data_IF_079518009456
#
_entry.id   IF_079518009456
#
_cell.length_a   1.000
_cell.length_b   1.000
_cell.length_c   1.000
_cell.angle_alpha   90.00
_cell.angle_beta   90.00
_cell.angle_gamma   90.00
#
_symmetry.space_group_name_H-M   'P 1'
#
loop_
_entity.id
_entity.type
_entity.pdbx_description
1 polymer ?
#
# COMPACT_ATOMS: atom_id res chain seq x y z
N UNK A 1 -2.13 27.21 29.94
CA UNK A 1 -2.61 26.02 28.84
C UNK A 1 -2.28 26.46 27.16
N UNK A 2 -1.88 26.06 26.32
CA UNK A 2 -2.36 26.75 24.93
C UNK A 2 -3.13 25.41 24.98
N UNK A 3 -5.12 25.58 24.66
CA UNK A 3 -5.53 24.37 23.75
C UNK A 3 -4.87 23.70 22.36
N UNK A 4 -4.85 22.66 22.90
CA UNK A 4 -4.31 21.58 21.33
C UNK A 4 -5.22 22.33 20.10
N UNK A 5 -4.23 22.34 19.37
CA UNK A 5 -5.68 22.78 17.67
C UNK A 5 -6.30 22.04 17.74
N UNK A 6 -7.50 22.28 17.76
CA UNK A 6 -8.95 21.78 17.10
C UNK A 6 -8.44 20.94 15.70
N UNK A 7 -8.54 20.20 15.67
CA UNK A 7 -8.26 19.27 14.28
C UNK A 7 -9.59 19.49 13.34
N UNK A 8 -9.24 19.78 12.14
CA UNK A 8 -10.75 20.58 11.14
C UNK A 8 -11.18 19.66 10.68
N UNK A 9 -12.40 19.20 11.16
CA UNK A 9 -13.24 17.84 10.76
C UNK A 9 -13.69 18.33 9.61
N UNK A 10 -14.00 18.17 8.30
CA UNK A 10 -14.23 18.19 6.77
C UNK A 10 -15.77 17.58 6.83
N UNK A 11 -15.96 16.48 7.41
CA UNK A 11 -17.26 16.06 7.43
C UNK A 11 -18.26 16.24 8.68
N UNK A 12 -17.76 17.24 8.97
CA UNK A 12 -19.22 17.79 10.59
C UNK A 12 -20.27 18.66 9.73
N UNK A 13 -21.44 18.51 10.12
CA UNK A 13 -22.16 19.13 9.94
C UNK A 13 -22.29 20.80 9.15
N UNK A 14 -21.74 21.20 9.67
CA UNK A 14 -21.27 22.64 9.20
C UNK A 14 -20.15 22.78 8.23
N UNK A 15 -19.02 22.15 8.24
CA UNK A 15 -18.26 21.53 7.18
C UNK A 15 -18.64 20.78 5.67
N UNK A 16 -19.33 19.97 5.90
CA UNK A 16 -19.41 19.10 5.01
C UNK A 16 -20.17 19.80 3.75
N UNK A 17 -21.01 20.63 3.48
CA UNK A 17 -21.91 21.33 2.57
C UNK A 17 -20.65 21.85 2.02
N UNK A 18 -19.09 22.21 2.76
CA UNK A 18 -18.33 23.17 1.81
C UNK A 18 -17.49 22.15 0.88
N UNK A 19 -17.06 21.10 1.47
CA UNK A 19 -15.93 20.13 1.04
C UNK A 19 -16.66 19.00 0.01
N UNK A 20 -18.03 19.02 0.14
CA UNK A 20 -18.84 17.08 -0.50
C UNK A 20 -19.09 17.80 -1.77
N UNK A 21 -18.64 17.07 -2.92
CA UNK A 21 -18.43 16.86 -4.22
C UNK A 21 -17.77 18.01 -5.22
N UNK A 22 -16.92 18.98 -3.81
CA UNK A 22 -15.62 19.94 -4.33
C UNK A 22 -14.75 19.49 -5.34
N UNK A 23 -14.22 18.42 -5.28
CA UNK A 23 -13.47 17.63 -5.93
C UNK A 23 -13.76 16.67 -7.20
N UNK A 24 -15.71 15.86 -6.89
CA UNK A 24 -15.50 14.91 -8.06
C UNK A 24 -15.74 15.69 -9.22
N UNK A 25 -15.87 16.66 -9.74
CA UNK A 25 -16.04 17.01 -11.15
C UNK A 25 -14.19 17.71 -11.77
N UNK A 26 -13.77 17.76 -10.93
CA UNK A 26 -12.16 17.88 -11.64
C UNK A 26 -12.01 16.55 -11.40
N UNK A 27 -11.73 15.70 -10.44
CA UNK A 27 -11.19 14.21 -10.34
C UNK A 27 -11.81 13.41 -11.43
N UNK A 28 -13.17 13.94 -12.03
CA UNK A 28 -13.87 12.93 -13.27
C UNK A 28 -12.97 13.28 -14.57
N UNK A 29 -12.37 14.52 -14.34
CA UNK A 29 -11.22 15.00 -16.01
C UNK A 29 -9.98 14.56 -15.78
N UNK A 30 -9.48 14.32 -14.20
CA UNK A 30 -7.97 13.60 -14.04
C UNK A 30 -8.29 12.00 -14.79
N UNK A 31 -9.46 11.36 -14.15
CA UNK A 31 -9.33 10.21 -14.74
C UNK A 31 -9.91 9.51 -16.10
N UNK A 32 -10.43 10.93 -17.03
CA UNK A 32 -10.75 10.84 -18.36
C UNK A 32 -9.14 11.81 -18.98
N UNK A 33 -7.90 12.24 -18.17
CA UNK A 33 -6.76 12.00 -18.93
C UNK A 33 -6.20 10.93 -18.82
N UNK A 34 -5.75 9.91 -17.82
CA UNK A 34 -5.14 9.09 -17.69
C UNK A 34 -6.06 7.56 -18.21
N UNK A 35 -7.31 7.49 -18.02
CA UNK A 35 -8.11 6.37 -18.72
C UNK A 35 -8.92 7.24 -19.12
N UNK A 36 -8.82 7.28 -21.02
CA UNK A 36 -9.69 8.24 -22.00
C UNK A 36 -10.90 7.17 -22.02
N UNK A 37 -10.49 5.68 -22.07
CA UNK A 37 -11.39 4.58 -22.57
C UNK A 37 -12.15 3.65 -21.19
N UNK A 38 -11.96 4.34 -19.74
CA UNK A 38 -12.61 3.91 -18.87
C UNK A 38 -13.67 4.39 -18.21
N UNK A 39 -14.95 4.27 -17.99
CA UNK A 39 -16.25 5.47 -16.94
C UNK A 39 -15.81 4.88 -15.47
N UNK A 40 -16.25 5.94 -14.61
CA UNK A 40 -16.15 5.77 -12.89
C UNK A 40 -17.55 6.52 -12.71
N UNK A 41 -17.57 5.80 -11.75
CA UNK A 41 -19.75 5.53 -10.89
C UNK A 41 -18.91 7.29 -9.85
N UNK A 42 -20.16 7.53 -9.67
CA UNK A 42 -19.64 9.05 -9.29
C UNK A 42 -19.34 8.73 -7.27
N UNK A 43 -20.12 7.62 -6.76
CA UNK A 43 -19.65 6.96 -5.72
C UNK A 43 -18.03 6.57 -5.85
N UNK A 44 -17.37 6.47 -6.67
CA UNK A 44 -16.02 6.17 -6.58
C UNK A 44 -15.49 7.38 -6.85
N UNK A 45 -15.35 8.40 -7.34
CA UNK A 45 -15.23 9.48 -7.31
C UNK A 45 -15.45 10.82 -5.93
N UNK A 46 -16.47 10.06 -5.34
CA UNK A 46 -16.53 10.41 -3.60
C UNK A 46 -15.90 10.10 -2.68
N UNK A 47 -15.09 8.65 -2.92
CA UNK A 47 -14.68 7.75 -2.32
C UNK A 47 -12.74 8.69 -2.33
N UNK A 48 -12.51 8.68 -3.91
CA UNK A 48 -10.91 9.62 -3.76
C UNK A 48 -11.35 10.75 -3.22
N UNK A 49 -12.49 11.81 -3.48
CA UNK A 49 -12.56 13.17 -2.79
C UNK A 49 -11.98 12.47 -0.94
N UNK A 50 -12.46 11.82 -0.79
CA UNK A 50 -12.76 11.51 0.97
C UNK A 50 -11.08 11.39 1.34
N UNK A 51 -10.48 10.61 0.36
CA UNK A 51 -9.15 10.30 0.67
C UNK A 51 -7.89 11.92 0.38
N UNK A 52 -8.40 12.12 -0.46
CA UNK A 52 -7.56 13.05 -0.88
C UNK A 52 -7.67 14.57 0.32
N UNK A 53 -8.94 14.43 0.92
CA UNK A 53 -9.31 15.51 2.17
C UNK A 53 -8.76 14.88 3.06
N UNK A 54 -8.48 13.77 3.11
CA UNK A 54 -7.73 13.10 4.23
C UNK A 54 -5.89 13.56 4.08
N UNK A 55 -5.63 13.44 3.11
CA UNK A 55 -4.38 14.28 2.63
C UNK A 55 -3.90 15.35 2.64
N UNK A 56 -5.15 16.22 2.56
CA UNK A 56 -5.00 17.51 2.95
C UNK A 56 -5.30 17.80 4.21
N UNK A 57 -5.96 17.16 4.89
CA UNK A 57 -5.60 17.31 6.76
C UNK A 57 -4.34 17.00 7.17
N UNK A 58 -3.37 16.10 6.87
CA UNK A 58 -2.17 15.34 7.21
C UNK A 58 -1.14 16.32 6.62
N UNK A 59 -1.52 17.36 5.65
CA UNK A 59 -0.58 18.58 5.19
C UNK A 59 -1.01 19.63 6.06
N UNK A 60 -2.34 19.76 6.21
CA UNK A 60 -2.34 21.07 6.98
C UNK A 60 -1.80 20.96 8.69
N UNK A 61 -2.07 19.70 8.69
CA UNK A 61 -1.08 19.56 10.91
C UNK A 61 0.21 19.64 10.76
N UNK A 62 0.84 20.14 9.99
CA UNK A 62 2.34 20.68 9.94
C UNK A 62 2.09 22.57 9.79
N UNK A 63 0.60 22.92 9.97
CA UNK A 63 1.10 24.90 9.46
C UNK A 63 1.48 24.95 8.91
N UNK A 64 1.58 24.64 7.66
CA UNK A 64 2.82 25.11 6.59
C UNK A 64 2.38 26.63 6.54
N UNK A 65 3.72 27.56 6.57
CA UNK A 65 3.50 28.97 5.94
C UNK A 65 4.45 29.55 5.06
N UNK A 66 5.18 28.66 4.31
CA UNK A 66 5.63 28.70 3.03
C UNK A 66 5.58 27.49 2.07
N UNK A 67 5.74 27.45 1.06
CA UNK A 67 5.67 26.41 -0.25
C UNK A 67 6.57 24.95 0.48
N UNK A 68 7.97 25.90 0.78
CA UNK A 68 9.14 25.07 1.56
C UNK A 68 8.43 24.12 2.72
N UNK A 69 7.85 24.42 3.73
CA UNK A 69 7.39 23.51 4.53
C UNK A 69 6.12 22.93 4.35
N UNK A 70 5.49 22.89 2.70
CA UNK A 70 5.08 21.77 2.21
C UNK A 70 5.71 20.67 1.69
N UNK A 71 6.88 21.38 1.00
CA UNK A 71 7.77 20.25 0.47
C UNK A 71 8.54 19.82 1.47
N UNK A 72 8.78 20.23 2.81
CA UNK A 72 9.11 19.19 4.02
C UNK A 72 8.38 18.54 4.52
N UNK A 73 7.29 18.77 4.60
CA UNK A 73 5.80 17.59 4.87
C UNK A 73 5.82 16.71 3.99
N UNK A 74 5.35 17.20 2.94
CA UNK A 74 5.60 16.03 1.73
C UNK A 74 6.75 15.03 2.03
N UNK A 75 7.76 15.64 1.81
CA UNK A 75 9.33 14.84 2.03
C UNK A 75 9.34 14.09 3.06
N UNK A 76 8.94 14.28 3.81
CA UNK A 76 8.76 13.54 5.55
C UNK A 76 7.39 12.52 6.08
N UNK A 77 6.10 12.52 5.09
CA UNK A 77 5.70 11.76 5.35
C UNK A 77 4.88 10.87 3.78
N UNK A 78 5.51 11.38 3.16
CA UNK A 78 5.27 10.56 1.66
C UNK A 78 6.58 9.59 1.60
N UNK A 79 5.72 8.23 1.04
CA UNK A 79 6.84 6.84 0.96
C UNK A 79 7.57 7.55 0.00
N UNK A 80 8.85 6.75 0.10
CA UNK A 80 9.97 6.68 -1.08
C UNK A 80 9.11 5.71 -2.36
N UNK A 81 9.18 6.20 -3.67
CA UNK A 81 9.08 7.01 -4.70
C UNK A 81 8.26 8.25 -4.46
N UNK A 82 6.95 8.13 -4.29
CA UNK A 82 6.35 9.07 -4.73
C UNK A 82 6.28 10.97 -4.17
N UNK A 83 7.28 10.85 -2.91
CA UNK A 83 7.74 12.05 -2.33
C UNK A 83 8.50 12.74 -3.36
N UNK A 84 9.64 11.74 -4.40
CA UNK A 84 9.98 13.20 -5.15
C UNK A 84 9.21 13.30 -6.35
N UNK A 85 8.62 12.81 -6.84
CA UNK A 85 7.76 12.76 -7.85
C UNK A 85 6.58 14.01 -7.74
N UNK A 86 5.65 13.50 -6.79
CA UNK A 86 4.82 14.77 -6.00
C UNK A 86 5.84 16.29 -6.02
N UNK A 87 6.97 16.35 -5.36
CA UNK A 87 7.34 17.37 -4.89
C UNK A 87 8.06 18.23 -6.30
N UNK A 88 8.14 17.19 -7.76
CA UNK A 88 8.74 18.04 -8.63
C UNK A 88 7.39 18.62 -9.51
N UNK A 89 6.13 17.86 -9.64
CA UNK A 89 5.04 18.45 -10.20
C UNK A 89 4.66 19.49 -9.52
N UNK A 90 5.02 19.60 -8.05
CA UNK A 90 4.29 20.75 -7.40
C UNK A 90 5.21 22.05 -7.66
N UNK A 91 6.53 21.55 -7.66
CA UNK A 91 7.47 22.67 -8.12
C UNK A 91 6.92 23.25 -9.60
N UNK A 92 6.87 22.18 -10.33
CA UNK A 92 6.69 23.08 -11.65
C UNK A 92 5.41 23.47 -12.09
N UNK A 93 4.04 23.41 -10.69
CA UNK A 93 3.42 24.04 -11.12
C UNK A 93 3.48 26.01 -10.79
N UNK A 94 4.13 25.98 -9.62
CA UNK A 94 4.22 27.20 -9.14
C UNK A 94 5.78 28.06 -9.91
N UNK A 95 6.45 27.25 -10.29
CA UNK A 95 7.37 28.07 -11.79
C UNK A 95 6.95 28.38 -13.07
N UNK A 96 5.99 27.80 -13.48
CA UNK A 96 5.74 27.98 -15.00
C UNK A 96 4.07 28.90 -14.70
N UNK A 97 4.22 29.94 -14.67
CA UNK A 97 3.05 30.79 -15.37
C UNK A 97 2.11 30.86 -16.50
N UNK A 98 2.78 29.36 -17.46
CA UNK A 98 2.02 28.57 -18.30
C UNK A 98 2.30 27.13 -18.49
N UNK A 99 1.73 26.54 -17.32
CA UNK A 99 1.96 24.90 -17.33
C UNK A 99 0.99 24.60 -18.60
N UNK A 100 1.64 23.01 -19.42
CA UNK A 100 0.58 22.83 -20.37
C UNK A 100 -0.49 22.46 -20.61
N UNK A 101 -0.95 21.92 -18.93
CA UNK A 101 -2.42 21.69 -18.46
C UNK A 101 -2.75 22.24 -17.21
N UNK A 102 -3.56 23.07 -17.25
CA UNK A 102 -3.93 23.88 -15.83
C UNK A 102 -3.99 22.84 -14.76
N UNK A 103 -4.08 23.00 -13.34
CA UNK A 103 -4.65 22.33 -12.37
C UNK A 103 -5.99 22.39 -12.83
N UNK A 104 -6.60 20.70 -12.73
CA UNK A 104 -7.79 20.54 -12.92
C UNK A 104 -8.57 20.84 -11.57
N UNK A 105 -8.02 20.77 -10.61
CA UNK A 105 -8.85 20.73 -8.72
C UNK A 105 -8.51 22.46 -8.89
N UNK A 106 -9.97 22.50 -8.40
CA UNK A 106 -10.48 23.97 -8.42
C UNK A 106 -9.73 25.16 -6.91
N UNK A 107 -8.53 25.61 -7.40
CA UNK A 107 -7.65 26.40 -6.45
C UNK A 107 -8.21 27.41 -5.98
N UNK A 108 -9.23 28.05 -6.62
CA UNK A 108 -9.64 29.28 -6.34
C UNK A 108 -11.01 28.88 -5.16
N UNK A 109 -11.56 27.60 -5.05
CA UNK A 109 -12.29 27.47 -4.18
C UNK A 109 -11.53 26.59 -3.24
N UNK A 110 -10.49 25.97 -3.09
CA UNK A 110 -9.76 25.40 -1.97
C UNK A 110 -9.18 26.62 -1.53
N UNK A 111 -8.35 27.54 -1.79
CA UNK A 111 -7.77 28.79 -1.18
C UNK A 111 -8.17 29.56 0.01
N UNK A 112 -9.22 29.82 -0.15
CA UNK A 112 -10.52 29.81 1.03
C UNK A 112 -10.73 29.31 2.32
N UNK A 113 -10.88 28.15 1.58
CA UNK A 113 -11.02 26.92 2.75
C UNK A 113 -9.68 26.65 3.62
N UNK A 114 -8.83 26.84 3.05
CA UNK A 114 -7.23 26.32 3.31
C UNK A 114 -7.40 27.53 4.45
N UNK A 115 -7.78 28.44 4.25
CA UNK A 115 -7.44 29.96 5.42
C UNK A 115 -8.58 29.76 6.60
N UNK A 116 -9.30 28.79 6.27
CA UNK A 116 -10.77 28.29 7.79
C UNK A 116 -10.04 27.25 8.19
N UNK A 117 -9.10 25.82 7.24
CA UNK A 117 -8.58 24.63 8.38
C UNK A 117 -7.11 25.63 8.76
N UNK A 118 -6.47 26.04 8.04
CA UNK A 118 -5.34 26.52 9.08
C UNK A 118 -5.74 27.40 9.93
N UNK A 119 -6.32 28.43 9.97
CA UNK A 119 -6.62 29.38 10.67
C UNK A 119 -6.33 30.82 10.68
N UNK A 120 -5.56 30.85 9.66
CA UNK A 120 -4.25 32.04 9.35
C UNK A 120 -4.49 32.35 7.97
N UNK A 121 -3.85 33.43 7.73
CA UNK A 121 -3.62 33.85 5.95
C UNK A 121 -2.53 33.19 5.25
N UNK A 122 -3.17 32.56 4.41
CA UNK A 122 -1.90 31.65 3.28
C UNK A 122 -2.11 32.30 2.21
N UNK A 123 -0.95 32.13 1.55
CA UNK A 123 -0.48 32.61 0.19
C UNK A 123 -0.81 31.83 -0.85
N UNK A 124 -1.32 32.78 -1.85
CA UNK A 124 -1.87 32.03 -2.78
C UNK A 124 -0.72 31.01 -3.72
N UNK A 125 0.39 31.21 -3.54
CA UNK A 125 1.60 30.38 -3.72
C UNK A 125 1.46 28.71 -3.14
N UNK A 126 1.45 28.97 -1.95
CA UNK A 126 0.83 27.82 -1.08
C UNK A 126 -0.50 27.17 -1.25
N UNK A 127 -1.15 27.58 -1.39
CA UNK A 127 -2.29 26.82 -2.10
C UNK A 127 -2.59 26.64 -3.54
N UNK A 128 -0.99 26.96 -3.98
CA UNK A 128 -1.18 26.09 -5.47
C UNK A 128 -0.89 24.75 -5.35
N UNK A 129 0.65 25.31 -4.66
CA UNK A 129 1.62 24.06 -4.55
C UNK A 129 0.24 23.10 -3.60
N UNK A 130 -0.27 23.06 -2.35
CA UNK A 130 -0.78 22.02 -1.67
C UNK A 130 -1.80 21.54 -2.87
N UNK A 131 -2.38 22.42 -3.85
CA UNK A 131 -3.39 21.87 -4.89
C UNK A 131 -2.96 20.76 -5.95
N UNK A 132 -1.55 21.47 -5.88
CA UNK A 132 -1.03 20.53 -7.20
C UNK A 132 -0.72 19.15 -6.66
N UNK A 133 0.07 19.20 -5.33
CA UNK A 133 0.29 17.72 -4.39
C UNK A 133 -0.76 17.07 -4.58
N UNK A 134 -2.31 17.82 -4.28
CA UNK A 134 -3.10 16.54 -4.06
C UNK A 134 -3.99 16.09 -5.25
N UNK A 135 -3.52 16.83 -6.41
CA UNK A 135 -3.66 16.54 -7.68
C UNK A 135 -2.58 15.68 -8.51
N UNK A 136 -1.67 15.57 -8.06
CA UNK A 136 -0.35 14.12 -8.57
C UNK A 136 -0.65 12.77 -7.54
N UNK A 137 -1.32 13.03 -6.54
CA UNK A 137 -1.55 12.06 -5.54
C UNK A 137 -3.29 11.37 -6.34
N UNK A 138 -4.24 12.27 -6.65
CA UNK A 138 -5.45 11.78 -7.24
C UNK A 138 -5.18 11.16 -8.65
N UNK A 139 -4.16 11.95 -9.38
CA UNK A 139 -3.96 11.36 -10.84
C UNK A 139 -3.19 9.40 -10.45
N UNK A 140 -2.00 9.64 -9.40
CA UNK A 140 -1.63 8.48 -9.25
C UNK A 140 -2.61 7.09 -9.12
N UNK A 141 -3.45 7.88 -7.83
CA UNK A 141 -5.13 6.48 -7.42
C UNK A 141 -5.25 6.22 -8.57
N UNK A 142 -6.15 7.42 -9.65
CA UNK A 142 -7.11 7.06 -10.87
C UNK A 142 -6.03 5.92 -11.43
N UNK A 143 -4.34 6.57 -11.80
CA UNK A 143 -4.08 5.77 -12.87
C UNK A 143 -3.68 4.04 -12.48
N UNK A 144 -3.80 3.99 -10.60
CA UNK A 144 -3.36 2.48 -10.53
C UNK A 144 -4.43 1.79 -10.36
N UNK A 145 -5.90 2.48 -10.27
CA UNK A 145 -7.12 1.65 -10.44
C UNK A 145 -7.61 1.74 -12.06
N UNK A 146 -7.08 2.17 -12.61
CA UNK A 146 -7.31 2.37 -13.95
C UNK A 146 -6.84 1.24 -14.84
N UNK A 147 -5.71 1.07 -14.16
CA UNK A 147 -4.54 -0.25 -14.65
C UNK A 147 -5.13 -1.55 -14.35
N UNK A 148 -5.43 -1.38 -12.56
CA UNK A 148 -6.09 -2.93 -12.19
C UNK A 148 -7.55 -3.06 -13.28
N UNK A 149 -8.29 -2.02 -13.41
CA UNK A 149 -9.76 -2.18 -13.87
C UNK A 149 -9.46 -2.55 -15.06
N UNK A 150 -8.90 -2.21 -15.81
CA UNK A 150 -8.31 -2.44 -17.40
C UNK A 150 -8.05 -3.95 -17.31
N UNK A 151 -7.05 -4.40 -16.52
CA UNK A 151 -6.34 -6.03 -16.47
C UNK A 151 -7.33 -6.90 -16.52
N UNK A 152 -8.72 -6.70 -15.28
CA UNK A 152 -9.64 -7.49 -15.04
C UNK A 152 -10.74 -6.99 -16.50
N UNK A 153 -10.38 -6.16 -17.89
CA UNK A 153 -10.98 -6.44 -18.69
C UNK A 153 -12.36 -5.75 -18.45
N UNK A 154 -12.92 -4.95 -17.42
CA UNK A 154 -13.86 -3.84 -17.07
C UNK A 154 -13.78 -2.85 -17.93
N UNK A 155 -14.64 -1.87 -17.79
CA UNK A 155 -14.59 -0.40 -18.70
C UNK A 155 -15.08 0.60 -17.91
N UNK A 156 -15.40 0.27 -16.74
CA UNK A 156 -16.21 0.99 -14.98
C UNK A 156 -15.09 0.70 -14.36
N UNK A 157 -14.68 1.90 -13.09
CA UNK A 157 -13.90 2.31 -12.05
C UNK A 157 -15.36 2.33 -11.24
N UNK A 158 -15.68 1.24 -10.64
CA UNK A 158 -16.10 1.27 -9.04
C UNK A 158 -15.58 1.37 -7.98
N UNK A 159 -15.80 1.99 -6.71
CA UNK A 159 -15.57 2.03 -5.29
C UNK A 159 -14.63 1.10 -4.62
N UNK A 160 -15.61 -0.63 -5.29
CA UNK A 160 -14.78 -1.43 -4.82
C UNK A 160 -13.53 -1.98 -5.29
N UNK A 161 -13.58 -1.41 -6.51
CA UNK A 161 -11.98 -1.51 -7.64
C UNK A 161 -10.91 -0.09 -6.51
N UNK A 162 -10.89 0.76 -6.86
CA UNK A 162 -10.38 1.94 -5.96
C UNK A 162 -9.74 0.99 -4.43
N UNK A 163 -10.61 0.38 -3.56
CA UNK A 163 -10.33 0.03 -2.50
C UNK A 163 -9.21 -1.62 -2.73
N UNK A 164 -9.77 -2.19 -3.78
CA UNK A 164 -8.84 -3.47 -3.88
C UNK A 164 -7.57 -3.17 -4.52
N UNK A 165 -7.26 -2.21 -5.16
CA UNK A 165 -5.97 -1.76 -6.20
C UNK A 165 -5.14 -0.79 -4.80
N UNK A 166 -5.75 -0.11 -4.00
CA UNK A 166 -4.88 0.25 -3.04
C UNK A 166 -4.39 -0.63 -2.21
N UNK A 167 -5.79 -1.52 -1.28
CA UNK A 167 -4.75 -2.79 -0.62
C UNK A 167 -3.61 -3.22 -1.18
N UNK A 168 -3.40 -3.72 -2.33
CA UNK A 168 -2.20 -4.01 -3.46
C UNK A 168 -1.11 -2.96 -3.40
N UNK A 169 -1.49 -1.96 -3.78
CA UNK A 169 0.00 -1.01 -3.36
C UNK A 169 -0.05 -0.65 -2.17
N UNK A 170 1.25 -1.02 -2.17
CA UNK A 170 2.30 -0.90 -0.45
C UNK A 170 2.44 0.70 -0.22
N UNK A 171 2.92 1.83 -1.39
CA UNK A 171 3.01 3.11 -1.04
C UNK A 171 1.79 3.71 -0.46
N UNK A 172 0.69 3.35 -1.98
CA UNK A 172 -0.79 4.11 -1.38
C UNK A 172 -1.53 3.96 0.43
N UNK A 173 -1.00 2.26 0.81
CA UNK A 173 -1.77 1.93 1.64
C UNK A 173 -0.30 2.75 2.87
N UNK A 174 0.96 2.59 3.13
CA UNK A 174 1.89 3.07 3.90
C UNK A 174 1.25 4.55 4.06
N UNK A 175 0.79 5.33 2.90
CA UNK A 175 0.52 7.22 3.15
C UNK A 175 -1.06 7.14 3.85
N UNK A 176 -2.44 5.96 3.55
CA UNK A 176 -3.01 6.69 3.83
C UNK A 176 -3.52 6.37 5.09
N UNK A 177 -2.82 5.18 5.85
CA UNK A 177 -2.89 3.94 7.61
C UNK A 177 -2.02 4.84 7.68
N UNK A 178 -1.17 5.74 7.75
CA UNK A 178 -0.36 5.96 8.91
C UNK A 178 -0.91 6.70 10.42
N UNK A 179 -2.02 6.44 10.32
CA UNK A 179 -2.90 7.10 11.62
C UNK A 179 -2.98 5.50 12.89
N UNK A 180 -2.95 4.53 12.50
CA UNK A 180 -2.95 3.99 13.50
C UNK A 180 -1.69 3.80 14.75
N UNK A 181 -0.18 3.91 13.95
CA UNK A 181 0.93 3.49 14.76
C UNK A 181 2.07 5.04 14.71
N UNK A 182 1.15 5.91 14.60
CA UNK A 182 2.20 7.56 14.34
C UNK A 182 2.06 8.48 15.44
N UNK A 183 0.97 8.36 16.12
CA UNK A 183 0.48 9.21 17.12
C UNK A 183 0.82 8.50 18.19
N UNK A 184 1.12 7.40 18.48
CA UNK A 184 1.50 7.19 20.05
C UNK A 184 3.37 7.21 20.47
N UNK A 185 3.97 7.62 19.70
CA UNK A 185 5.45 8.36 20.00
C UNK A 185 5.99 9.75 21.07
N UNK A 186 4.86 10.43 21.06
CA UNK A 186 5.49 11.85 21.42
C UNK A 186 4.26 12.46 22.96
N UNK A 187 3.37 11.51 23.65
CA UNK A 187 2.71 11.75 24.66
C UNK A 187 3.02 11.41 25.88
N UNK A 188 3.38 10.56 26.80
CA UNK A 188 3.55 10.06 27.84
C UNK A 188 2.67 10.98 28.62
N UNK A 189 1.51 10.16 28.83
CA UNK A 189 0.53 10.99 29.54
C UNK A 189 -0.54 9.63 29.28
N UNK A 190 -0.80 8.96 30.80
CA UNK A 190 -1.77 7.70 30.99
C UNK A 190 -3.25 8.70 30.18
N UNK A 191 -3.73 7.58 29.15
CA UNK A 191 -5.28 7.43 28.85
C UNK A 191 -5.30 6.95 27.61
N UNK A 192 -5.41 5.56 27.52
CA UNK A 192 -5.48 4.93 26.60
C UNK A 192 -6.85 5.30 25.49
N UNK A 193 -6.73 5.29 24.59
CA UNK A 193 -7.98 5.96 23.49
C UNK A 193 -8.60 4.33 22.95
N UNK A 194 -9.49 4.44 23.11
CA UNK A 194 -10.61 2.98 23.54
C UNK A 194 -10.79 2.90 22.31
N UNK A 195 -10.28 1.67 21.30
CA UNK A 195 -10.24 1.81 19.84
C UNK A 195 -9.27 -0.14 19.41
N UNK A 196 -9.85 -0.66 20.87
CA UNK A 196 -9.74 -1.97 21.02
C UNK A 196 -10.71 -2.51 21.16
N UNK A 197 -11.63 -3.18 20.70
CA UNK A 197 -12.06 -4.30 21.56
C UNK A 197 -11.01 -5.20 22.13
N UNK A 198 -11.36 -6.04 23.35
CA UNK A 198 -10.21 -6.61 23.71
C UNK A 198 -9.87 -7.72 23.04
N UNK A 199 -8.63 -7.88 22.22
CA UNK A 199 -8.27 -8.52 21.50
C UNK A 199 -8.07 -9.91 22.56
N UNK A 200 -8.92 -10.79 22.05
CA UNK A 200 -8.44 -12.38 23.22
C UNK A 200 -7.52 -12.86 23.22
N UNK A 201 -6.66 -13.43 23.56
CA UNK A 201 -5.52 -14.51 23.20
C UNK A 201 -5.58 -15.46 21.99
N UNK A 202 -6.99 -15.43 22.10
CA UNK A 202 -7.58 -16.09 21.17
C UNK A 202 -7.91 -15.83 19.65
N UNK A 203 -8.65 -14.40 19.65
CA UNK A 203 -7.95 -13.96 18.09
C UNK A 203 -6.76 -14.02 17.53
N UNK A 204 -5.59 -13.47 18.76
CA UNK A 204 -4.53 -13.11 18.28
C UNK A 204 -4.00 -14.44 17.48
N UNK A 205 -4.15 -16.23 18.50
CA UNK A 205 -3.50 -17.03 18.04
C UNK A 205 -4.30 -17.57 16.63
N UNK A 206 -5.63 -17.00 16.15
CA UNK A 206 -6.74 -17.48 15.27
C UNK A 206 -5.97 -16.53 14.11
N UNK A 207 -5.54 -15.43 14.36
CA UNK A 207 -5.26 -13.84 13.26
C UNK A 207 -3.79 -14.77 12.80
N UNK A 208 -2.59 -15.07 13.59
CA UNK A 208 -1.36 -15.73 13.70
C UNK A 208 -1.49 -17.00 12.66
N UNK A 209 -2.42 -17.83 12.73
CA UNK A 209 -2.63 -19.20 12.10
C UNK A 209 -3.43 -18.95 10.95
N UNK A 210 -3.72 -17.58 10.70
CA UNK A 210 -4.68 -17.09 8.86
C UNK A 210 -3.59 -16.60 8.57
N UNK A 211 -2.33 -16.02 9.12
CA UNK A 211 -0.85 -15.44 8.38
C UNK A 211 -0.31 -16.16 7.63
N UNK A 212 0.30 -17.37 8.95
CA UNK A 212 1.01 -18.34 8.55
C UNK A 212 0.32 -19.54 7.52
N UNK A 213 -1.15 -19.70 7.16
CA UNK A 213 -1.47 -20.23 6.03
C UNK A 213 -1.22 -19.62 4.64
N UNK A 214 -1.30 -18.10 4.55
CA UNK A 214 -1.62 -17.55 3.95
C UNK A 214 0.37 -17.10 3.55
N UNK A 215 0.95 -17.47 4.24
CA UNK A 215 2.51 -17.75 4.08
C UNK A 215 2.93 -19.15 3.60
N UNK A 216 2.10 -20.09 3.54
CA UNK A 216 2.37 -21.51 3.38
C UNK A 216 1.97 -21.40 2.06
N UNK A 217 0.98 -20.42 1.42
CA UNK A 217 0.43 -20.61 0.17
C UNK A 217 1.59 -19.97 -0.63
N UNK A 218 2.28 -19.20 -0.30
CA UNK A 218 3.11 -18.48 -0.96
C UNK A 218 4.30 -19.06 -1.40
N UNK A 219 4.76 -20.02 -0.45
CA UNK A 219 5.88 -20.81 -0.29
C UNK A 219 5.48 -21.74 -1.44
N UNK A 220 4.40 -22.49 -1.55
CA UNK A 220 3.59 -23.17 -2.21
C UNK A 220 3.84 -22.95 -3.70
N UNK A 221 3.25 -21.47 -4.22
CA UNK A 221 3.63 -20.87 -5.16
C UNK A 221 4.72 -20.90 -5.90
N UNK A 222 5.67 -20.48 -5.10
CA UNK A 222 7.31 -20.28 -5.21
C UNK A 222 7.45 -22.19 -5.47
N UNK A 223 7.58 -23.05 -4.69
CA UNK A 223 8.15 -24.28 -4.98
C UNK A 223 7.48 -25.16 -5.87
N UNK A 224 6.09 -25.07 -6.30
CA UNK A 224 5.36 -25.72 -7.45
C UNK A 224 5.26 -24.82 -8.68
N UNK A 225 4.96 -23.47 -8.60
CA UNK A 225 5.18 -22.69 -9.99
C UNK A 225 6.58 -22.20 -10.16
N UNK A 226 7.56 -22.00 -9.18
CA UNK A 226 8.56 -21.28 -10.01
C UNK A 226 9.98 -22.16 -9.90
N UNK A 227 9.85 -23.00 -8.67
CA UNK A 227 11.04 -24.09 -8.56
C UNK A 227 10.97 -25.47 -9.72
N UNK A 228 9.21 -25.53 -9.79
CA UNK A 228 9.26 -27.21 -10.28
C UNK A 228 10.15 -26.65 -12.23
N UNK A 229 9.99 -25.90 -12.39
CA UNK A 229 10.35 -25.52 -13.93
C UNK A 229 12.15 -25.25 -14.52
N UNK A 230 12.49 -25.22 -13.05
CA UNK A 230 14.11 -25.35 -13.21
C UNK A 230 14.74 -26.65 -12.59
N UNK A 231 13.66 -27.40 -11.79
CA UNK A 231 14.15 -29.17 -11.62
C UNK A 231 13.76 -29.69 -12.82
N UNK A 232 12.87 -29.34 -13.74
CA UNK A 232 11.84 -30.33 -15.30
C UNK A 232 13.22 -30.11 -15.85
N UNK A 233 13.88 -28.67 -16.02
CA UNK A 233 14.65 -28.44 -17.35
C UNK A 233 16.07 -29.07 -16.52
N UNK A 234 16.22 -30.29 -16.39
CA UNK A 234 18.17 -30.57 -15.62
C UNK A 234 18.98 -30.35 -16.65
N UNK A 235 19.00 -30.05 -17.79
CA UNK A 235 19.62 -29.54 -19.27
C UNK A 235 20.26 -28.77 -19.07
N UNK A 236 19.58 -27.50 -18.43
CA UNK A 236 19.48 -25.91 -18.47
C UNK A 236 20.09 -25.62 -17.44
N UNK A 237 19.63 -26.26 -15.82
CA UNK A 237 19.93 -25.95 -14.71
C UNK A 237 20.23 -27.59 -13.89
N UNK A 238 21.45 -27.60 -13.17
CA UNK A 238 21.73 -28.26 -12.23
C UNK A 238 21.14 -28.06 -10.44
N UNK A 239 21.39 -29.23 -10.21
CA UNK A 239 21.11 -29.16 -8.55
C UNK A 239 21.32 -28.08 -7.71
N UNK A 240 22.66 -28.16 -7.95
CA UNK A 240 23.55 -26.48 -7.53
C UNK A 240 22.81 -25.29 -7.55
N UNK A 241 22.44 -25.12 -9.21
CA UNK A 241 21.85 -23.76 -9.42
C UNK A 241 20.77 -23.69 -9.01
N UNK A 242 19.65 -24.51 -8.89
CA UNK A 242 18.30 -25.01 -7.95
C UNK A 242 18.60 -24.40 -6.61
N UNK A 243 19.56 -25.33 -5.92
CA UNK A 243 19.70 -25.10 -4.22
C UNK A 243 20.32 -23.57 -4.32
N UNK A 244 21.31 -22.60 -5.18
CA UNK A 244 21.36 -21.73 -5.22
C UNK A 244 20.34 -20.46 -5.23
N UNK A 245 19.16 -20.68 -6.22
CA UNK A 245 18.06 -19.86 -6.69
C UNK A 245 17.35 -20.18 -4.91
N UNK A 246 17.06 -21.17 -5.17
CA UNK A 246 16.25 -21.03 -3.90
C UNK A 246 16.26 -21.79 -3.08
N UNK A 247 17.44 -21.74 -2.21
CA UNK A 247 18.62 -22.12 -0.84
C UNK A 247 17.32 -23.92 -0.39
N UNK A 248 17.51 -23.37 0.83
CA UNK A 248 16.28 -23.93 1.64
C UNK A 248 14.80 -24.10 1.74
N UNK A 249 13.99 -23.34 0.87
CA UNK A 249 12.82 -22.84 0.39
C UNK A 249 11.81 -24.07 0.89
N UNK A 250 12.65 -25.16 0.75
CA UNK A 250 11.22 -26.59 1.27
C UNK A 250 11.19 -26.76 2.33
N UNK A 251 12.69 -26.98 3.53
CA UNK A 251 12.54 -26.84 4.50
C UNK A 251 11.90 -25.66 5.34
N UNK A 252 11.76 -24.98 4.52
CA UNK A 252 11.22 -23.75 5.67
C UNK A 252 9.84 -24.20 5.19
N UNK A 253 9.20 -24.26 4.32
CA UNK A 253 7.69 -25.13 3.87
C UNK A 253 7.66 -26.04 4.75
N UNK A 254 8.55 -27.24 5.16
CA UNK A 254 8.05 -27.82 5.93
C UNK A 254 8.01 -27.67 7.57
N UNK A 255 8.64 -26.57 7.58
CA UNK A 255 8.64 -26.20 9.17
C UNK A 255 7.63 -25.39 9.27
N UNK A 256 6.85 -24.37 8.10
CA UNK A 256 6.24 -23.94 8.20
C UNK A 256 4.85 -24.75 8.71
N UNK A 257 4.56 -25.75 7.80
CA UNK A 257 3.42 -26.76 7.82
C UNK A 257 3.47 -27.35 9.38
N UNK A 258 4.76 -27.97 9.85
CA UNK A 258 4.66 -28.02 11.17
C UNK A 258 4.24 -27.48 12.02
N UNK A 259 4.74 -26.53 12.74
CA UNK A 259 4.19 -24.98 12.85
C UNK A 259 2.96 -25.16 12.75
N UNK A 260 2.43 -24.68 11.94
CA UNK A 260 0.79 -24.78 12.20
C UNK A 260 -0.25 -25.93 12.62
N UNK A 261 0.81 -27.05 12.00
CA UNK A 261 -0.46 -28.16 12.27
C UNK A 261 -0.06 -28.40 13.94
N UNK A 262 1.16 -27.60 14.38
CA UNK A 262 0.90 -28.23 15.77
C UNK A 262 -0.02 -27.07 16.80
N UNK A 263 0.02 -26.04 15.76
CA UNK A 263 -0.92 -24.64 16.22
C UNK A 263 -2.62 -24.82 16.58
N UNK A 264 -2.56 -25.91 14.92
CA UNK A 264 -4.14 -25.90 14.96
C UNK A 264 -4.60 -27.30 16.46
N UNK A 265 -3.71 -27.95 16.63
CA UNK A 265 -3.81 -29.38 16.79
C UNK A 265 -3.94 -28.89 18.72
N UNK A 266 -3.20 -28.04 19.11
CA UNK A 266 -3.41 -27.15 20.27
C UNK A 266 -4.48 -26.88 20.71
N UNK A 267 -5.06 -26.14 19.17
CA UNK A 267 -6.61 -25.28 19.61
C UNK A 267 -7.51 -25.96 19.47
N UNK A 268 -7.63 -26.94 19.33
CA UNK A 268 -8.26 -27.90 18.96
C UNK A 268 -8.27 -28.96 20.25
N UNK A 269 -7.46 -29.24 20.64
CA UNK A 269 -7.51 -30.26 21.90
C UNK A 269 -7.45 -29.20 23.54
N UNK A 270 -7.59 -27.81 22.86
CA UNK A 270 -8.15 -26.49 24.11
C UNK A 270 -9.49 -27.08 24.70
N UNK A 271 -9.74 -27.38 25.91
CA UNK A 271 -11.28 -27.73 26.30
C UNK A 271 -11.68 -26.46 26.41
N UNK A 272 -13.35 -26.61 26.35
CA UNK A 272 -14.19 -25.28 25.99
C UNK A 272 -14.36 -24.75 27.55
N UNK A 273 -13.56 -24.93 29.03
CA UNK A 273 -13.66 -24.72 29.85
C UNK A 273 -12.09 -23.76 30.14
N UNK A 274 -11.45 -23.69 29.19
CA UNK A 274 -9.53 -23.12 29.10
C UNK A 274 -10.21 -21.83 29.01
N UNK A 275 -9.40 -20.69 29.68
CA UNK A 275 -9.42 -19.11 28.72
C UNK A 275 -8.60 -19.29 27.87
N UNK A 276 -7.65 -19.93 27.14
CA UNK A 276 -7.46 -19.77 26.17
C UNK A 276 -6.02 -21.00 25.75
N UNK A 277 -5.63 -21.30 24.34
CA UNK A 277 -5.17 -22.51 23.76
C UNK A 277 -3.26 -22.02 24.52
N UNK A 278 -3.04 -22.77 24.88
CA UNK A 278 -1.51 -23.15 25.35
C UNK A 278 -0.38 -23.49 24.29
N UNK A 279 -0.08 -22.59 23.22
CA UNK A 279 0.43 -22.10 21.94
C UNK A 279 2.16 -22.45 22.01
N UNK A 280 2.42 -21.91 23.68
CA UNK A 280 3.30 -21.25 23.77
C UNK A 280 4.30 -23.01 23.92
N UNK A 281 4.14 -23.65 24.07
CA UNK A 281 4.95 -25.41 24.07
C UNK A 281 5.08 -25.52 22.43
N UNK A 282 4.09 -25.68 21.52
CA UNK A 282 4.51 -25.71 20.00
C UNK A 282 6.08 -24.98 19.89
N UNK A 283 6.23 -23.85 19.92
CA UNK A 283 7.33 -22.62 20.14
C UNK A 283 8.62 -23.37 20.25
N UNK A 284 8.46 -23.72 22.03
CA UNK A 284 9.45 -24.16 22.85
C UNK A 284 10.00 -25.83 22.22
N UNK A 285 8.96 -26.50 21.59
CA UNK A 285 9.49 -27.80 21.12
C UNK A 285 10.20 -27.16 19.71
N UNK A 286 9.69 -26.30 18.88
CA UNK A 286 10.38 -26.24 17.38
C UNK A 286 11.74 -25.27 18.33
N UNK A 287 11.94 -24.74 18.84
CA UNK A 287 12.99 -24.07 19.71
C UNK A 287 14.29 -24.52 19.98
N UNK A 288 13.69 -26.15 20.41
CA UNK A 288 14.88 -26.96 21.10
C UNK A 288 15.42 -27.86 20.27
N UNK A 289 14.55 -27.87 19.61
CA UNK A 289 15.35 -28.60 17.65
C UNK A 289 16.34 -27.66 17.50
N UNK A 290 16.71 -26.54 17.53
CA UNK A 290 18.02 -25.57 16.98
C UNK A 290 17.93 -25.46 15.99
N UNK A 291 15.87 -25.25 15.45
CA UNK A 291 15.92 -24.51 14.15
C UNK A 291 15.37 -23.36 13.75
N UNK A 292 15.68 -22.39 15.19
CA UNK A 292 15.05 -20.79 15.22
C UNK A 292 16.24 -19.72 14.40
N UNK A 293 17.77 -20.51 14.68
CA UNK A 293 18.55 -19.24 14.76
C UNK A 293 18.65 -19.44 12.95
N UNK A 294 18.80 -20.54 12.71
CA UNK A 294 18.25 -21.00 11.17
C UNK A 294 16.88 -20.35 10.18
N UNK A 295 16.22 -20.31 10.76
CA UNK A 295 14.88 -20.08 10.73
C UNK A 295 14.75 -18.73 10.71
N UNK A 296 14.93 -17.74 11.11
CA UNK A 296 14.98 -16.34 11.86
C UNK A 296 16.19 -15.68 10.66
N UNK A 297 17.54 -16.45 10.62
CA UNK A 297 18.63 -15.58 9.62
C UNK A 297 18.13 -16.34 8.30
N UNK A 298 17.52 -17.15 7.82
CA UNK A 298 17.24 -17.96 6.84
C UNK A 298 15.96 -17.27 6.34
N UNK A 299 15.02 -17.47 6.78
CA UNK A 299 13.68 -16.19 6.36
C UNK A 299 13.89 -15.19 6.18
N UNK A 300 14.83 -14.33 6.96
CA UNK A 300 14.55 -12.56 6.81
C UNK A 300 15.54 -12.95 5.93
N UNK A 301 17.07 -13.12 5.20
CA UNK A 301 17.77 -13.69 4.20
C UNK A 301 17.30 -13.96 2.98
N UNK A 302 16.00 -15.09 2.74
CA UNK A 302 15.69 -15.28 1.76
C UNK A 302 14.52 -14.79 1.36
N UNK A 303 14.01 -13.91 2.51
CA UNK A 303 13.10 -13.47 1.80
C UNK A 303 13.36 -11.92 1.06
N UNK A 304 14.21 -11.25 1.39
CA UNK A 304 15.41 -10.33 1.11
C UNK A 304 15.74 -11.30 -0.12
N UNK A 305 16.62 -12.09 -0.30
CA UNK A 305 17.38 -12.83 -1.30
C UNK A 305 16.17 -12.97 -2.81
N UNK A 306 14.75 -13.98 -2.10
CA UNK A 306 13.89 -13.94 -3.37
C UNK A 306 13.57 -12.77 -3.82
N UNK A 307 13.17 -11.89 -2.76
CA UNK A 307 12.63 -10.68 -3.26
C UNK A 307 13.68 -9.93 -4.47
N UNK A 308 14.75 -9.67 -4.48
CA UNK A 308 15.72 -9.45 -5.31
C UNK A 308 15.38 -10.76 -6.59
N UNK A 309 16.33 -11.84 -6.13
CA UNK A 309 16.37 -12.79 -7.52
C UNK A 309 14.56 -12.97 -8.37
N UNK A 310 13.44 -13.38 -7.37
CA UNK A 310 12.54 -13.66 -8.07
C UNK A 310 12.35 -12.05 -8.58
N UNK A 311 12.47 -10.94 -8.43
CA UNK A 311 12.93 -9.51 -9.55
C UNK A 311 13.44 -9.51 -10.59
N UNK A 312 14.68 -10.42 -10.61
CA UNK A 312 15.55 -10.96 -12.22
C UNK A 312 14.93 -11.92 -12.50
N UNK A 313 14.24 -13.09 -11.50
CA UNK A 313 13.84 -14.25 -12.88
C UNK A 313 12.40 -13.97 -13.25
N UNK A 314 11.77 -12.75 -12.62
CA UNK A 314 10.24 -12.50 -13.40
C UNK A 314 10.53 -11.73 -14.39
N UNK A 315 11.50 -10.73 -14.49
CA UNK A 315 12.05 -10.23 -14.98
C UNK A 315 12.95 -11.04 -16.49
N UNK A 316 13.55 -11.76 -16.59
CA UNK A 316 14.33 -12.78 -17.10
C UNK A 316 13.64 -13.35 -17.86
N UNK A 317 12.20 -14.19 -16.92
CA UNK A 317 11.10 -14.54 -17.63
C UNK A 317 10.30 -13.99 -18.66
N UNK A 318 9.76 -12.91 -18.14
CA UNK A 318 9.37 -11.25 -19.14
C UNK A 318 10.54 -11.11 -20.57
N UNK A 319 11.59 -11.06 -20.29
CA UNK A 319 12.41 -11.20 -21.69
C UNK A 319 12.53 -12.58 -22.40
N UNK A 320 12.45 -13.34 -21.42
CA UNK A 320 12.27 -15.26 -22.48
C UNK A 320 10.99 -15.13 -23.23
N UNK A 321 9.62 -14.86 -22.47
CA UNK A 321 8.29 -14.76 -22.71
C UNK A 321 8.45 -13.58 -24.51
N UNK A 322 9.31 -12.36 -23.82
CA UNK A 322 9.07 -11.41 -24.91
C UNK A 322 10.13 -12.17 -25.97
N UNK A 323 11.45 -12.75 -25.96
CA UNK A 323 12.00 -13.01 -26.85
C UNK A 323 11.12 -14.51 -27.75
N UNK A 324 10.40 -15.35 -27.16
CA UNK A 324 9.63 -15.82 -27.60
C UNK A 324 8.45 -15.78 -28.84
N UNK A 325 8.20 -14.21 -27.77
CA UNK A 325 6.99 -13.73 -28.61
C UNK A 325 7.39 -12.94 -29.66
N UNK A 326 8.97 -12.68 -30.05
CA UNK A 326 9.18 -11.69 -31.30
C UNK A 326 9.65 -13.07 -32.17
N UNK A 327 10.35 -14.22 -31.79
CA UNK A 327 10.89 -15.40 -32.91
C UNK A 327 9.32 -16.16 -33.40
N UNK A 328 8.27 -16.21 -33.03
CA UNK A 328 6.95 -16.13 -33.77
C UNK A 328 6.04 -14.74 -34.29
N UNK A 329 6.62 -14.42 -35.01
CA UNK A 329 5.89 -13.35 -35.84
C UNK A 329 5.26 -13.85 -37.19
N UNK A 330 4.33 -13.93 -37.45
CA UNK A 330 3.79 -14.67 -38.51
C UNK A 330 4.85 -14.42 -40.20
N UNK A 331 5.36 -15.50 -40.35
CA UNK A 331 5.80 -15.30 -42.11
C UNK A 331 4.31 -14.92 -42.72
N UNK A 332 4.69 -13.89 -43.43
CA UNK A 332 3.83 -13.03 -44.58
C UNK A 332 4.15 -14.01 -45.83
N UNK A 333 3.90 -15.05 -46.27
CA UNK A 333 3.95 -15.22 -47.36
C UNK A 333 3.39 -14.49 -48.37
N UNK A 334 3.83 -14.11 -49.48
CA UNK A 334 3.77 -12.93 -50.83
C UNK A 334 3.14 -14.02 -51.44
#
# INVERSE_FOLDING_TARGET
MQAAPLQYEFFSEENAPKWRSLLVAALKKVQMQVHPKLSSTDDALQYVEELILQLLNMLCQAQPRSFSDVEDRVQKSFPHPIDKWAIADAQSAIEKRKRRNPLFLPVEKIHPLLKEVLGYKVDHQVSVYIVAVLEYISADILKLVGNYVRNIRHDEITKQDIKVAMCADKVLMDMFHQDVEDISTLTLSDEEPSTSGEQTYYDLVKSFMAEVRQYIRELNLIIKVFREPFITNAKLFSGHDVENIFSRVSDIHELSVKLLGHIEDTVEMTDEGSPHPLVGSCFEDLAEVGNIIILFMNVLLCSIFLFFRLGYIILFFLMLFMLSAVSFGPKIEV
#
